data_IF_174957962388
#
_entry.id   IF_174957962388
#
_cell.length_a   1.000
_cell.length_b   1.000
_cell.length_c   1.000
_cell.angle_alpha   90.00
_cell.angle_beta   90.00
_cell.angle_gamma   90.00
#
_symmetry.space_group_name_H-M   'P 1'
#
loop_
_entity.id
_entity.type
_entity.pdbx_description
1 polymer ?
#
# COMPACT_ATOMS: atom_id res chain seq x y z
N UNK A 1 -27.00 -1.40 2.23
CA UNK A 1 -27.76 -1.20 3.47
C UNK A 1 -27.38 -2.41 4.47
N UNK A 2 -26.66 -3.28 4.13
CA UNK A 2 -25.37 -4.21 5.49
C UNK A 2 -24.40 -3.63 6.15
N UNK A 3 -23.84 -2.39 5.47
CA UNK A 3 -22.58 -1.96 6.46
C UNK A 3 -23.10 -0.84 7.61
N UNK A 4 -24.47 -0.32 7.29
CA UNK A 4 -24.84 0.61 8.25
C UNK A 4 -25.47 -0.16 9.19
N UNK A 5 -26.33 -1.04 9.24
CA UNK A 5 -27.16 -2.36 9.94
C UNK A 5 -25.71 -2.79 11.29
N UNK A 6 -24.70 -2.86 10.39
CA UNK A 6 -23.15 -4.13 10.78
C UNK A 6 -23.14 -2.59 12.14
N UNK A 7 -22.84 -1.53 11.36
CA UNK A 7 -22.29 -0.39 12.33
C UNK A 7 -23.23 0.27 12.82
N UNK A 8 -24.48 -0.10 13.43
CA UNK A 8 -25.37 0.36 14.22
C UNK A 8 -25.66 -0.90 15.35
N UNK A 9 -25.50 -2.10 14.91
CA UNK A 9 -25.28 -3.26 15.44
C UNK A 9 -24.13 -3.15 17.12
N UNK A 10 -22.83 -2.20 16.39
CA UNK A 10 -21.80 -2.40 16.98
C UNK A 10 -21.46 -0.77 17.61
N UNK A 11 -22.21 0.25 17.59
CA UNK A 11 -22.74 1.39 18.43
C UNK A 11 -23.78 0.72 19.73
N UNK A 12 -24.76 0.00 19.14
CA UNK A 12 -25.57 -0.35 20.14
C UNK A 12 -25.06 -1.74 20.99
N UNK A 13 -23.86 -2.16 20.71
CA UNK A 13 -22.93 -3.10 21.56
C UNK A 13 -22.12 -2.25 22.57
N UNK A 14 -22.07 -0.56 22.27
CA UNK A 14 -21.47 -0.35 23.28
C UNK A 14 -19.95 -0.40 23.71
N UNK A 15 -19.40 -0.83 22.56
CA UNK A 15 -17.62 -1.53 23.04
C UNK A 15 -17.22 -0.37 23.39
N UNK A 16 -16.33 -0.48 24.92
CA UNK A 16 -14.88 0.49 25.09
C UNK A 16 -13.88 0.35 23.97
N UNK A 17 -13.42 0.86 23.75
CA UNK A 17 -11.75 0.95 23.59
C UNK A 17 -10.57 -0.42 24.01
N UNK A 18 -11.05 -0.24 25.09
CA UNK A 18 -10.49 -1.48 25.91
C UNK A 18 -10.58 -2.88 25.35
N UNK A 19 -12.28 -3.05 25.24
CA UNK A 19 -12.93 -3.93 24.69
C UNK A 19 -12.39 -4.26 23.68
N UNK A 20 -12.34 -3.21 22.08
CA UNK A 20 -11.81 -3.94 21.18
C UNK A 20 -10.61 -3.86 20.69
N UNK A 21 -9.24 -3.69 22.30
CA UNK A 21 -8.17 -4.19 22.04
C UNK A 21 -8.25 -5.34 22.82
N UNK A 22 -8.76 -5.66 23.77
CA UNK A 22 -8.92 -7.16 24.08
C UNK A 22 -9.48 -8.24 22.71
N UNK A 23 -10.43 -7.92 22.11
CA UNK A 23 -10.59 -8.89 21.23
C UNK A 23 -9.56 -9.27 20.36
N UNK A 24 -9.06 -8.16 19.82
CA UNK A 24 -8.29 -8.13 18.47
C UNK A 24 -7.14 -8.79 19.03
N UNK A 25 -6.59 -8.87 21.12
CA UNK A 25 -5.61 -9.64 21.02
C UNK A 25 -5.98 -11.08 21.36
N UNK A 26 -7.63 -11.50 21.76
CA UNK A 26 -7.76 -12.98 21.66
C UNK A 26 -8.33 -13.40 20.06
N UNK A 27 -8.44 -12.87 19.32
CA UNK A 27 -8.97 -12.70 18.13
C UNK A 27 -7.74 -13.62 17.28
N UNK A 28 -8.12 -14.58 16.31
CA UNK A 28 -6.67 -15.39 15.35
C UNK A 28 -6.44 -14.51 14.06
N UNK A 29 -6.64 -13.19 14.04
CA UNK A 29 -5.77 -12.31 12.90
C UNK A 29 -4.86 -12.66 12.54
N UNK A 30 -4.21 -12.70 11.68
CA UNK A 30 -3.64 -13.67 10.74
C UNK A 30 -3.01 -12.46 9.50
N UNK A 31 -1.90 -12.54 9.80
CA UNK A 31 -1.13 -11.57 7.84
C UNK A 31 -1.24 -13.13 7.28
N UNK A 32 -1.19 -12.78 6.01
CA UNK A 32 -0.44 -13.65 5.21
C UNK A 32 1.25 -14.11 4.86
N UNK A 33 1.82 -15.64 4.74
CA UNK A 33 3.15 -15.33 5.08
C UNK A 33 3.63 -14.32 4.55
N UNK A 34 4.94 -14.11 4.62
CA UNK A 34 5.90 -13.03 4.46
C UNK A 34 5.64 -11.78 4.30
N UNK A 35 4.56 -11.67 4.59
CA UNK A 35 3.44 -9.74 5.07
C UNK A 35 4.05 -9.13 6.07
N UNK A 36 4.79 -9.42 6.90
CA UNK A 36 5.59 -8.49 7.85
C UNK A 36 6.73 -7.99 7.78
N UNK A 37 7.57 -9.13 6.48
CA UNK A 37 9.05 -8.83 5.64
C UNK A 37 8.67 -7.48 4.55
N UNK A 38 7.59 -8.15 4.12
CA UNK A 38 7.21 -7.05 3.06
C UNK A 38 6.86 -5.63 3.22
N UNK A 39 6.23 -5.68 4.50
CA UNK A 39 5.70 -4.42 5.02
C UNK A 39 7.24 -3.48 5.54
N UNK A 40 7.85 -4.21 6.14
CA UNK A 40 9.70 -3.79 6.61
C UNK A 40 10.37 -3.50 5.58
N UNK A 41 10.20 -4.17 4.18
CA UNK A 41 10.90 -4.26 3.36
C UNK A 41 10.38 -2.82 2.39
N UNK A 42 9.10 -2.25 2.25
CA UNK A 42 8.88 -1.27 1.85
C UNK A 42 9.35 -0.05 2.88
N UNK A 43 9.21 -0.16 4.45
CA UNK A 43 9.20 1.06 4.95
C UNK A 43 10.97 1.38 4.65
N UNK A 44 11.76 0.38 4.70
CA UNK A 44 13.58 0.65 4.10
C UNK A 44 13.27 1.11 3.30
N UNK A 45 12.62 1.01 2.24
CA UNK A 45 13.06 1.60 0.86
C UNK A 45 12.17 2.92 0.44
N UNK A 46 11.35 3.43 1.92
CA UNK A 46 10.57 4.54 2.09
C UNK A 46 9.37 4.07 0.87
N UNK A 47 9.18 2.99 0.52
CA UNK A 47 7.74 3.04 -0.12
C UNK A 47 6.94 3.31 0.54
N UNK A 48 5.44 4.25 0.19
CA UNK A 48 4.42 4.08 0.69
C UNK A 48 3.39 2.45 0.88
N UNK A 49 2.88 2.51 1.84
CA UNK A 49 1.65 0.63 1.88
C UNK A 49 0.45 1.98 2.17
N UNK A 50 -0.40 1.46 0.95
CA UNK A 50 -1.76 1.83 1.81
C UNK A 50 -2.57 0.67 2.02
N UNK A 51 -2.91 0.47 2.73
CA UNK A 51 -4.33 -0.56 3.57
C UNK A 51 -5.71 0.25 3.22
N UNK A 52 -5.98 0.16 2.34
CA UNK A 52 -7.59 0.50 1.81
C UNK A 52 -8.57 -0.58 2.24
N UNK A 53 -9.25 -0.08 3.29
CA UNK A 53 -10.45 -1.83 3.17
C UNK A 53 -11.70 -0.93 4.16
N UNK A 54 -12.92 -1.77 3.01
CA UNK A 54 -13.78 -1.58 3.83
C UNK A 54 -14.59 -2.21 4.92
N UNK A 55 -13.52 -2.92 5.83
CA UNK A 55 -13.57 -2.93 7.18
C UNK A 55 -13.46 -2.23 8.35
N UNK A 56 -13.55 -2.03 9.62
CA UNK A 56 -13.07 -1.76 11.01
C UNK A 56 -12.13 -1.17 10.92
N UNK A 57 -11.35 0.37 10.69
CA UNK A 57 -9.98 0.60 10.53
C UNK A 57 -9.19 0.57 12.16
N UNK A 58 -10.26 0.84 13.17
CA UNK A 58 -9.66 0.70 14.40
C UNK A 58 -8.99 -0.48 14.60
N UNK A 59 -9.70 -1.68 13.97
CA UNK A 59 -8.98 -3.30 14.51
C UNK A 59 -7.80 -3.13 13.84
N UNK A 60 -7.90 -2.67 12.30
CA UNK A 60 -6.18 -3.04 11.60
C UNK A 60 -5.65 -2.06 12.22
N UNK A 61 -5.53 -0.61 13.14
CA UNK A 61 -4.39 0.10 13.38
C UNK A 61 -4.24 -0.31 14.55
N UNK A 62 -5.09 -1.01 15.61
CA UNK A 62 -4.51 -1.78 16.76
C UNK A 62 -3.85 -3.54 16.39
N UNK A 63 -4.19 -4.08 15.97
CA UNK A 63 -3.57 -5.33 14.88
C UNK A 63 -1.96 -4.73 14.83
N UNK A 64 -1.71 -3.97 14.05
CA UNK A 64 -0.85 -3.42 13.25
C UNK A 64 0.38 -2.66 14.12
N UNK A 65 -0.20 -1.92 14.81
CA UNK A 65 0.67 -1.65 15.97
C UNK A 65 1.46 -2.68 17.20
N UNK A 66 0.20 -3.70 17.54
CA UNK A 66 0.45 -4.95 18.42
C UNK A 66 1.67 -5.55 17.73
N UNK A 67 1.55 -5.97 16.74
CA UNK A 67 2.31 -7.44 15.61
C UNK A 67 3.26 -6.28 15.05
N UNK A 68 3.76 -5.20 15.00
CA UNK A 68 4.79 -4.32 14.65
C UNK A 68 5.47 -3.66 15.91
N UNK A 69 4.77 -3.39 17.23
CA UNK A 69 5.18 -2.75 19.02
C UNK A 69 4.98 -1.24 18.20
N UNK A 70 5.00 -0.88 17.09
CA UNK A 70 4.22 0.72 16.50
C UNK A 70 3.93 0.82 15.17
N UNK A 71 2.88 1.57 14.63
CA UNK A 71 3.10 1.52 13.29
C UNK A 71 3.83 1.88 12.63
N UNK A 72 3.95 1.45 11.25
CA UNK A 72 5.07 1.70 10.99
C UNK A 72 5.00 2.95 9.74
N UNK A 73 6.11 4.26 9.63
CA UNK A 73 6.24 4.90 9.37
C UNK A 73 5.16 5.17 7.85
N UNK A 74 5.41 4.34 6.92
CA UNK A 74 5.37 4.12 5.26
C UNK A 74 3.69 3.92 5.37
N UNK A 75 3.05 3.40 6.31
CA UNK A 75 1.91 2.26 6.26
C UNK A 75 0.80 3.50 6.45
N UNK A 76 -0.35 3.65 5.59
CA UNK A 76 -1.77 4.65 5.63
C UNK A 76 -2.67 3.69 5.39
N UNK A 77 -3.79 4.01 6.89
CA UNK A 77 -4.59 3.64 6.91
C UNK A 77 -5.85 3.98 6.53
N UNK A 78 -6.77 3.57 4.86
CA UNK A 78 -7.79 4.46 4.77
C UNK A 78 -9.07 3.17 5.17
N UNK A 79 -9.88 3.43 6.05
CA UNK A 79 -10.88 2.49 6.33
C UNK A 79 -11.86 3.10 7.47
N UNK A 80 -13.13 2.23 7.38
CA UNK A 80 -14.11 2.51 8.54
C UNK A 80 -13.43 2.92 9.99
N UNK A 81 -13.33 4.72 10.60
CA UNK A 81 -12.88 4.56 11.73
C UNK A 81 -14.09 4.49 12.41
N UNK A 82 -14.24 4.08 13.83
CA UNK A 82 -14.75 4.22 15.08
C UNK A 82 -14.19 5.86 15.41
N UNK A 83 -14.92 6.61 16.02
CA UNK A 83 -14.88 8.25 16.30
C UNK A 83 -14.02 8.41 17.35
N UNK A 84 -12.83 9.13 17.33
CA UNK A 84 -12.59 9.34 18.67
C UNK A 84 -13.83 10.09 19.68
N UNK A 85 -15.05 10.05 19.18
CA UNK A 85 -16.26 10.35 20.15
C UNK A 85 -16.33 9.19 21.17
N UNK A 86 -15.17 8.53 21.92
CA UNK A 86 -15.98 8.07 22.61
C UNK A 86 -16.64 9.01 23.76
N UNK A 87 -17.64 8.53 24.26
CA UNK A 87 -18.69 9.68 25.31
C UNK A 87 -17.43 9.43 27.23
N UNK A 88 -17.97 10.56 27.86
CA UNK A 88 -17.25 10.54 28.72
C UNK A 88 -16.98 9.27 29.95
N UNK A 89 -17.41 8.07 29.17
CA UNK A 89 -17.30 6.61 29.52
C UNK A 89 -16.90 5.85 28.49
N UNK A 90 -16.04 6.17 27.73
CA UNK A 90 -15.12 5.31 26.97
C UNK A 90 -15.74 4.44 25.64
N UNK A 91 -17.20 5.02 25.41
CA UNK A 91 -17.97 3.73 24.29
C UNK A 91 -18.29 4.28 23.06
N UNK A 92 -17.78 3.47 22.23
CA UNK A 92 -17.99 4.20 20.78
C UNK A 92 -19.67 4.52 20.48
N UNK A 93 -19.64 6.05 19.69
CA UNK A 93 -20.67 6.30 19.47
C UNK A 93 -21.18 6.16 17.97
N UNK A 94 -20.38 6.18 17.25
CA UNK A 94 -20.22 6.54 16.00
C UNK A 94 -19.19 6.54 15.05
N UNK A 95 -18.78 6.31 13.75
CA UNK A 95 -17.77 6.33 12.63
C UNK A 95 -18.09 7.09 11.60
N UNK A 96 -16.81 7.34 11.47
CA UNK A 96 -16.54 8.67 10.61
C UNK A 96 -16.83 8.48 9.24
N UNK A 97 -17.21 9.79 8.52
CA UNK A 97 -17.54 9.62 7.57
C UNK A 97 -16.27 9.99 6.50
N UNK A 98 -16.74 9.72 4.99
CA UNK A 98 -17.79 8.84 4.55
C UNK A 98 -17.33 7.35 4.66
N UNK A 99 -18.56 6.68 4.48
CA UNK A 99 -18.50 4.77 4.68
C UNK A 99 -17.73 4.47 3.49
N UNK A 100 -16.84 3.99 3.63
CA UNK A 100 -15.94 2.74 2.80
C UNK A 100 -16.65 1.96 2.50
N UNK A 101 -16.99 1.48 1.41
CA UNK A 101 -17.73 -0.34 1.25
C UNK A 101 -16.77 -0.69 -0.03
N UNK A 102 -17.42 -1.81 -0.21
CA UNK A 102 -16.31 -2.80 -1.49
C UNK A 102 -16.50 -2.03 -2.54
N UNK A 103 -17.56 -1.51 -2.95
CA UNK A 103 -18.03 -0.44 -3.68
C UNK A 103 -17.80 0.65 -4.09
N UNK A 104 -17.15 1.32 -3.14
CA UNK A 104 -17.01 2.83 -3.23
C UNK A 104 -15.73 2.73 -2.44
N UNK A 105 -14.50 2.30 -3.02
CA UNK A 105 -13.16 2.53 -2.94
C UNK A 105 -12.45 3.66 -3.61
N UNK A 106 -13.17 4.51 -4.18
CA UNK A 106 -12.95 5.58 -5.66
C UNK A 106 -12.01 6.50 -4.76
N UNK A 107 -11.57 7.50 -5.85
CA UNK A 107 -10.45 8.52 -5.45
C UNK A 107 -11.68 9.77 -4.36
N UNK A 108 -12.96 9.82 -4.84
CA UNK A 108 -13.68 11.09 -3.58
C UNK A 108 -13.29 10.88 -2.15
N UNK A 109 -13.22 9.93 -1.53
CA UNK A 109 -12.62 9.07 -0.61
C UNK A 109 -11.43 9.75 0.08
N UNK A 110 -10.11 10.14 -0.88
CA UNK A 110 -9.13 9.89 -0.96
C UNK A 110 -8.73 11.40 -0.89
N UNK A 111 -9.19 12.39 -1.64
CA UNK A 111 -9.12 13.59 -1.68
C UNK A 111 -8.98 14.55 -0.98
N UNK A 112 -9.37 13.79 0.81
CA UNK A 112 -9.22 14.19 1.84
C UNK A 112 -8.58 14.43 3.14
N UNK A 113 -7.01 13.85 2.10
CA UNK A 113 -5.69 13.67 2.72
C UNK A 113 -4.68 14.13 1.90
N UNK A 114 -4.68 15.22 2.29
CA UNK A 114 -3.96 16.35 1.27
C UNK A 114 -2.10 16.01 1.23
N UNK A 115 -2.15 16.04 2.53
CA UNK A 115 -0.59 15.68 3.07
C UNK A 115 0.27 14.21 2.11
N UNK A 116 -0.47 13.60 2.84
CA UNK A 116 -0.08 11.78 2.08
C UNK A 116 0.19 12.03 0.83
N UNK A 117 -0.98 12.44 -0.14
CA UNK A 117 -1.29 12.10 -1.15
C UNK A 117 -0.08 12.70 -1.97
N UNK A 118 0.79 13.99 -1.73
CA UNK A 118 1.42 14.90 -2.29
C UNK A 118 2.71 13.94 -2.60
N UNK A 119 3.12 13.03 -1.54
CA UNK A 119 4.19 11.83 -1.63
C UNK A 119 4.42 10.83 -2.48
N UNK A 120 2.54 10.36 -2.22
CA UNK A 120 1.94 9.05 -3.62
C UNK A 120 2.18 9.80 -4.98
N UNK A 121 1.35 11.00 -5.09
CA UNK A 121 1.04 11.73 -6.44
C UNK A 121 2.47 11.38 -7.23
N UNK A 122 3.26 11.70 -6.26
CA UNK A 122 4.76 11.71 -7.31
C UNK A 122 5.42 10.64 -7.96
N UNK A 123 4.74 9.31 -7.42
CA UNK A 123 4.75 7.92 -7.67
C UNK A 123 3.51 7.35 -9.14
N UNK A 124 4.26 6.93 -9.42
CA UNK A 124 3.69 6.72 -11.30
C UNK A 124 3.08 5.12 -11.44
N UNK A 125 3.89 4.37 -10.55
CA UNK A 125 3.89 2.92 -10.71
C UNK A 125 3.22 2.53 -9.50
N UNK A 126 2.10 1.27 -9.24
CA UNK A 126 1.27 1.20 -8.28
C UNK A 126 1.14 -0.64 -8.46
N UNK A 127 1.28 -0.80 -7.32
CA UNK A 127 1.09 -2.21 -6.93
C UNK A 127 -0.19 -2.79 -6.30
N UNK A 128 -1.01 -2.93 -6.77
CA UNK A 128 -2.78 -2.95 -6.19
C UNK A 128 -2.80 -4.68 -6.15
N UNK A 129 -3.19 -4.94 -4.86
CA UNK A 129 -3.30 -6.02 -4.21
C UNK A 129 -5.16 -6.19 -3.30
N UNK A 130 -5.58 -7.10 -4.42
CA UNK A 130 -6.85 -7.55 -3.40
C UNK A 130 -7.79 -8.44 -3.64
N UNK A 131 -8.78 -9.10 -2.70
CA UNK A 131 -9.46 -9.99 -2.93
C UNK A 131 -10.89 -10.28 -3.39
N UNK A 132 -11.02 -9.20 -3.51
CA UNK A 132 -12.97 -8.47 -4.72
C UNK A 132 -12.34 -8.00 -5.85
N UNK A 133 -13.44 -7.94 -6.74
CA UNK A 133 -13.63 -7.39 -7.67
C UNK A 133 -13.90 -6.04 -7.14
N UNK A 134 -13.92 -5.69 -6.16
CA UNK A 134 -14.44 -3.90 -5.51
C UNK A 134 -12.95 -3.60 -5.54
N UNK A 135 -12.05 -4.27 -5.54
CA UNK A 135 -10.83 -3.83 -5.12
C UNK A 135 -10.11 -2.97 -6.65
N UNK A 136 -10.72 -3.66 -7.44
CA UNK A 136 -9.68 -3.36 -8.93
C UNK A 136 -10.24 -1.88 -9.11
N UNK A 137 -10.57 -0.95 -8.37
CA UNK A 137 -11.29 0.69 -8.61
C UNK A 137 -10.29 1.45 -7.40
N UNK A 138 -9.58 0.68 -6.72
CA UNK A 138 -8.67 1.08 -5.36
C UNK A 138 -7.63 2.16 -6.08
N UNK A 139 -7.25 2.14 -7.14
CA UNK A 139 -6.55 3.05 -8.16
C UNK A 139 -7.19 4.27 -8.91
N UNK A 140 -7.73 4.81 -9.07
CA UNK A 140 -8.69 5.66 -9.24
C UNK A 140 -9.03 6.77 -8.12
N UNK A 141 -7.94 6.76 -7.42
CA UNK A 141 -7.62 7.69 -6.30
C UNK A 141 -6.48 8.40 -6.18
N UNK A 142 -5.31 8.19 -6.81
CA UNK A 142 -3.82 8.87 -6.40
C UNK A 142 -4.16 9.64 -8.14
N UNK A 143 -3.84 11.01 -8.26
CA UNK A 143 -4.08 11.82 -9.20
C UNK A 143 -2.99 11.88 -10.28
N UNK A 144 -3.51 11.15 -11.80
CA UNK A 144 -2.23 10.92 -12.76
C UNK A 144 -2.61 9.76 -13.96
N UNK A 145 -2.01 9.75 -15.05
CA UNK A 145 -1.39 8.29 -15.19
C UNK A 145 -0.96 7.27 -14.71
N UNK A 146 -1.58 6.29 -14.06
CA UNK A 146 -0.81 5.05 -13.23
C UNK A 146 -1.08 3.98 -13.92
N UNK A 147 0.46 3.84 -14.10
CA UNK A 147 0.88 2.14 -14.44
C UNK A 147 0.42 1.09 -12.96
N UNK A 148 -0.44 0.96 -12.75
CA UNK A 148 -1.01 -0.12 -12.31
C UNK A 148 -0.83 -1.85 -12.43
N UNK A 149 -0.21 -2.33 -11.57
CA UNK A 149 0.04 -3.83 -11.88
C UNK A 149 -1.61 -4.80 -10.61
N UNK A 150 -1.97 -5.13 -11.38
CA UNK A 150 -3.15 -6.03 -10.64
C UNK A 150 -3.32 -7.05 -10.11
N UNK A 151 -2.90 -7.86 -8.71
CA UNK A 151 -2.85 -9.27 -8.32
C UNK A 151 -3.84 -8.83 -7.50
N UNK A 152 -4.85 -10.73 -7.76
CA UNK A 152 -5.90 -10.45 -7.07
C UNK A 152 -5.58 -12.05 -6.38
N UNK A 153 -6.27 -12.21 -5.12
CA UNK A 153 -6.15 -13.39 -4.26
C UNK A 153 -7.55 -13.84 -4.24
N UNK A 154 -7.53 -14.78 -5.49
CA UNK A 154 -8.49 -15.85 -5.36
C UNK A 154 -9.18 -16.87 -3.77
N UNK A 155 -9.77 -16.82 -2.90
CA UNK A 155 -9.37 -17.68 -1.69
C UNK A 155 -11.01 -18.75 -1.94
N UNK A 156 -12.05 -18.28 -2.26
CA UNK A 156 -13.18 -18.64 -2.76
C UNK A 156 -13.95 -19.08 -3.37
N UNK A 157 -14.80 -19.50 -3.84
CA UNK A 157 -15.34 -19.99 -5.03
C UNK A 157 -15.42 -19.88 -6.35
N UNK A 158 -14.12 -20.25 -6.53
CA UNK A 158 -13.16 -20.44 -7.68
C UNK A 158 -14.07 -20.62 -9.11
N UNK A 159 -14.74 -21.80 -8.92
CA UNK A 159 -15.41 -21.78 -10.28
C UNK A 159 -16.09 -20.82 -10.62
N UNK A 160 -16.82 -19.85 -10.13
CA UNK A 160 -17.47 -19.12 -10.19
C UNK A 160 -17.15 -17.53 -11.11
N UNK A 161 -15.78 -17.76 -9.60
CA UNK A 161 -14.92 -16.07 -10.07
C UNK A 161 -14.11 -16.03 -10.88
N UNK A 162 -13.55 -17.24 -11.37
CA UNK A 162 -12.13 -17.19 -11.91
C UNK A 162 -12.30 -16.37 -12.93
N UNK A 163 -13.40 -16.51 -13.93
CA UNK A 163 -13.31 -15.53 -14.84
C UNK A 163 -13.28 -14.05 -14.97
N UNK A 164 -13.74 -13.68 -14.11
CA UNK A 164 -14.01 -12.42 -13.68
C UNK A 164 -13.15 -11.64 -12.75
N UNK A 165 -12.23 -12.74 -12.07
CA UNK A 165 -10.62 -11.84 -11.56
C UNK A 165 -9.64 -11.59 -12.91
N UNK A 166 -10.12 -13.30 -13.74
CA UNK A 166 -8.88 -13.26 -14.59
C UNK A 166 -9.05 -12.05 -15.70
N UNK A 167 -10.71 -11.33 -16.32
CA UNK A 167 -10.91 -10.04 -17.10
C UNK A 167 -10.46 -8.64 -16.30
N UNK A 168 -10.17 -8.89 -15.16
CA UNK A 168 -10.19 -7.74 -13.64
C UNK A 168 -8.43 -7.48 -13.34
N UNK A 169 -8.08 -8.73 -13.28
CA UNK A 169 -6.17 -8.75 -12.38
C UNK A 169 -5.56 -9.07 -13.85
N UNK A 170 -4.32 -8.58 -13.55
CA UNK A 170 -3.07 -9.48 -14.70
C UNK A 170 -2.65 -10.31 -13.60
N UNK A 171 -2.65 -10.87 -12.91
CA UNK A 171 -2.03 -11.52 -11.90
C UNK A 171 -3.33 -12.57 -11.26
N UNK A 172 -3.96 -13.82 -10.77
CA UNK A 172 -4.36 -14.14 -10.29
C UNK A 172 -3.81 -15.36 -9.46
N UNK A 173 -4.15 -15.42 -8.01
CA UNK A 173 -3.21 -15.95 -7.40
C UNK A 173 -4.31 -17.04 -6.46
N UNK A 174 -4.90 -18.78 -6.60
CA UNK A 174 -5.78 -19.48 -5.99
C UNK A 174 -4.85 -19.95 -4.74
N UNK A 175 -6.49 -19.69 -3.83
CA UNK A 175 -5.68 -20.19 -2.58
C UNK A 175 -4.45 -19.79 -1.51
N UNK A 176 -3.62 -19.28 -2.45
CA UNK A 176 -2.36 -18.82 -2.24
C UNK A 176 -2.04 -17.63 -0.54
N UNK A 177 -1.89 -18.67 0.73
CA UNK A 177 -1.50 -17.76 1.30
C UNK A 177 -0.56 -16.94 2.15
N UNK A 178 0.53 -16.48 0.83
CA UNK A 178 1.81 -16.46 1.03
C UNK A 178 1.30 -14.20 -0.08
N UNK A 179 2.59 -13.63 0.21
CA UNK A 179 2.43 -12.69 -0.30
C UNK A 179 4.00 -12.54 -1.43
N UNK A 180 4.70 -13.84 -1.80
CA UNK A 180 5.47 -13.86 -1.96
C UNK A 180 5.70 -13.46 -3.64
N UNK A 181 4.96 -13.75 -4.26
CA UNK A 181 4.87 -13.15 -5.65
C UNK A 181 4.83 -11.44 -5.76
N UNK A 182 4.11 -11.10 -4.91
CA UNK A 182 4.17 -9.51 -4.86
C UNK A 182 5.76 -8.67 -4.44
N UNK A 183 6.35 -9.76 -3.62
CA UNK A 183 7.44 -9.32 -3.06
C UNK A 183 8.68 -9.62 -3.80
N UNK A 184 8.70 -10.73 -4.34
CA UNK A 184 9.24 -10.99 -5.38
C UNK A 184 9.54 -9.98 -6.95
N UNK A 185 8.37 -9.46 -7.07
CA UNK A 185 8.26 -8.17 -7.93
C UNK A 185 9.15 -6.66 -7.61
N UNK A 186 8.51 -6.59 -6.15
CA UNK A 186 9.50 -5.05 -5.47
C UNK A 186 10.85 -5.23 -5.24
N UNK A 187 10.88 -6.51 -4.89
CA UNK A 187 12.93 -7.07 -5.21
C UNK A 187 13.53 -6.94 -6.50
N UNK A 188 12.56 -7.30 -7.57
CA UNK A 188 13.36 -7.02 -8.73
C UNK A 188 13.31 -5.88 -9.38
N UNK A 189 12.31 -5.11 -8.85
CA UNK A 189 12.13 -3.74 -9.22
C UNK A 189 13.30 -2.91 -8.66
N UNK A 190 13.80 -3.32 -7.43
CA UNK A 190 14.55 -2.41 -6.51
C UNK A 190 16.11 -2.63 -6.78
N UNK A 191 16.12 -4.14 -7.50
CA UNK A 191 17.41 -4.80 -7.81
C UNK A 191 17.84 -3.63 -9.08
N UNK A 192 16.78 -3.70 -9.40
CA UNK A 192 17.10 -2.89 -11.22
C UNK A 192 17.29 -1.44 -10.65
N UNK A 193 16.73 -1.07 -10.00
CA UNK A 193 17.26 0.60 -9.37
C UNK A 193 19.31 0.77 -9.03
N UNK A 194 19.34 -0.71 -8.34
CA UNK A 194 20.57 -0.81 -8.27
C UNK A 194 21.22 -0.67 -9.15
N UNK A 195 21.03 -1.27 -10.13
CA UNK A 195 22.11 -1.98 -11.32
C UNK A 195 21.91 -0.30 -12.30
N UNK A 196 21.18 0.15 -12.69
CA UNK A 196 20.85 1.28 -13.20
C UNK A 196 21.52 2.63 -12.89
N UNK A 197 21.45 2.63 -11.81
CA UNK A 197 22.49 3.35 -10.60
C UNK A 197 24.02 3.16 -10.84
N UNK A 198 24.40 1.92 -10.56
CA UNK A 198 25.51 1.81 -10.74
C UNK A 198 26.23 1.81 -12.62
N UNK A 199 25.16 1.63 -13.46
CA UNK A 199 25.74 1.76 -14.81
C UNK A 199 25.68 3.13 -14.58
N UNK A 200 24.63 4.36 -14.91
CA UNK A 200 24.65 5.89 -14.84
C UNK A 200 26.17 6.71 -13.71
N UNK A 201 26.86 5.53 -13.06
CA UNK A 201 27.65 6.13 -12.44
C UNK A 201 29.14 5.92 -13.23
N UNK A 202 29.00 4.57 -13.46
CA UNK A 202 30.20 4.17 -14.56
C UNK A 202 29.97 4.67 -16.21
N UNK A 203 29.14 4.85 -16.47
CA UNK A 203 28.74 6.30 -17.81
C UNK A 203 29.64 7.57 -17.64
N UNK A 204 29.28 8.18 -16.84
CA UNK A 204 29.77 9.50 -16.65
C UNK A 204 31.09 9.31 -16.14
N UNK A 205 31.61 8.13 -15.82
CA UNK A 205 33.64 7.75 -15.53
C UNK A 205 34.32 7.78 -16.72
N UNK A 206 33.22 7.72 -17.99
CA UNK A 206 34.17 7.38 -19.50
C UNK A 206 34.19 8.43 -20.08
N UNK A 207 32.98 9.59 -20.05
CA UNK A 207 32.84 10.64 -20.68
C UNK A 207 33.83 11.50 -20.57
N UNK A 208 34.34 11.90 -19.09
CA UNK A 208 35.39 12.48 -18.16
C UNK A 208 36.78 12.07 -18.44
N UNK A 209 37.13 10.91 -19.03
CA UNK A 209 38.20 10.45 -19.50
C UNK A 209 38.19 10.87 -20.81
N UNK A 210 38.01 10.78 -21.86
CA UNK A 210 38.12 11.36 -22.83
C UNK A 210 38.27 12.32 -23.45
N UNK A 211 37.44 13.72 -22.62
CA UNK A 211 37.12 14.86 -22.50
C UNK A 211 38.99 15.48 -22.47
N UNK A 212 40.09 14.52 -21.24
CA UNK A 212 40.82 15.27 -20.75
C UNK A 212 42.32 14.34 -21.97
N UNK A 213 41.95 13.71 -22.75
CA UNK A 213 43.16 13.07 -23.30
C UNK A 213 42.93 14.62 -24.62
N UNK A 214 42.31 14.57 -25.01
CA UNK A 214 41.98 15.24 -26.30
C UNK A 214 42.31 16.89 -26.02
N UNK A 215 42.94 17.69 -24.45
CA UNK A 215 43.45 18.84 -24.36
C UNK A 215 44.96 18.75 -24.23
N UNK A 216 45.70 17.65 -24.78
CA UNK A 216 47.18 17.46 -24.06
C UNK A 216 47.61 17.99 -24.95
N UNK A 217 47.70 17.91 -26.42
CA UNK A 217 48.72 17.92 -27.81
C UNK A 217 48.93 19.36 -28.30
N UNK A 218 48.33 20.34 -27.85
CA UNK A 218 48.54 21.46 -28.77
C UNK A 218 49.12 22.72 -28.44
N UNK A 219 49.96 22.85 -27.55
CA UNK A 219 51.26 23.64 -27.22
C UNK A 219 52.59 23.46 -27.21
N UNK A 220 53.41 23.27 -28.57
CA UNK A 220 54.82 23.74 -28.27
C UNK A 220 55.12 24.17 -29.58
N UNK A 221 55.20 25.48 -30.35
CA UNK A 221 56.08 25.96 -31.21
C UNK A 221 56.56 27.37 -30.97
N UNK A 222 58.17 27.49 -30.96
CA UNK A 222 58.74 28.90 -30.08
C UNK A 222 58.90 29.51 -31.95
N UNK A 223 58.25 30.85 -31.69
CA UNK A 223 58.45 32.44 -32.12
C UNK A 223 60.19 32.77 -32.98
N UNK A 224 60.27 32.59 -33.85
CA UNK A 224 61.51 33.10 -34.40
C UNK A 224 60.95 34.11 -35.79
#
# INVERSE_FOLDING_TARGET
>A
LRWKTAHEHIIEAKFTRQAIEKFVETSKIELRDEAEAMVADLCRQNIPLIIFSAGIGNVIDIFMRKKFGKMPENVHIISNMMVRDFNEEGVVTGFREPLIHTFCKNGSVIKRKRSFFNDANTRSNVLLMGDSLGDLNMDVGVAGEMMALKIGFLNFNVDTLLDNFLDGYDIVLIDDQTVQVARNIIDLVAESKSLHFAASSTSCRIEAVEEQQQRGEETDKPHT
#
